data_IF_003395408157
#
_entry.id   IF_003395408157
#
_cell.length_a   1.000
_cell.length_b   1.000
_cell.length_c   1.000
_cell.angle_alpha   90.00
_cell.angle_beta   90.00
_cell.angle_gamma   90.00
#
_symmetry.space_group_name_H-M   'P 1'
#
loop_
_entity.id
_entity.type
_entity.pdbx_description
1 polymer ?
#
# COMPACT_ATOMS: atom_id res chain seq x y z
N UNK A 1 -51.63 23.37 21.99
CA UNK A 1 -51.10 21.79 21.99
C UNK A 1 -50.02 21.55 20.66
N UNK A 2 -49.32 20.95 21.32
CA UNK A 2 -47.84 21.54 20.03
C UNK A 2 -47.48 19.96 19.32
N UNK A 3 -47.29 20.73 18.15
CA UNK A 3 -46.28 19.45 17.28
C UNK A 3 -45.15 19.48 17.15
N UNK A 4 -44.93 17.91 17.53
CA UNK A 4 -43.14 17.55 18.03
C UNK A 4 -42.58 17.24 16.78
N UNK A 5 -41.31 18.37 16.19
CA UNK A 5 -40.82 18.13 14.82
C UNK A 5 -39.52 17.17 14.91
N UNK A 6 -39.82 15.89 14.74
CA UNK A 6 -38.42 14.99 14.49
C UNK A 6 -37.63 15.55 13.85
N UNK A 7 -36.84 16.28 13.79
CA UNK A 7 -35.51 16.25 13.28
C UNK A 7 -34.68 15.27 12.92
N UNK A 8 -34.97 14.35 11.89
CA UNK A 8 -33.61 13.27 11.61
C UNK A 8 -32.36 13.69 11.26
N UNK A 9 -31.52 13.46 12.43
CA UNK A 9 -30.25 14.39 11.68
C UNK A 9 -29.52 13.17 11.25
N UNK A 10 -29.55 13.90 9.74
CA UNK A 10 -28.66 12.44 8.82
C UNK A 10 -27.27 13.37 8.55
N UNK A 11 -25.98 12.10 9.36
CA UNK A 11 -24.88 12.86 9.92
C UNK A 11 -24.49 13.15 8.61
N UNK A 12 -24.19 14.32 8.23
CA UNK A 12 -23.10 14.99 7.00
C UNK A 12 -21.59 14.84 6.95
N UNK A 13 -21.46 13.76 6.27
CA UNK A 13 -20.18 13.70 5.89
C UNK A 13 -19.76 14.87 5.19
N UNK A 14 -18.79 15.65 6.28
CA UNK A 14 -17.74 16.53 5.12
C UNK A 14 -16.91 15.59 4.58
N UNK A 15 -16.72 15.96 3.49
CA UNK A 15 -15.96 14.87 3.06
C UNK A 15 -14.75 16.05 2.51
N UNK A 16 -13.36 16.09 3.61
CA UNK A 16 -12.03 16.71 3.61
C UNK A 16 -10.94 15.53 2.60
N UNK A 17 -10.51 16.44 1.78
CA UNK A 17 -9.69 15.03 0.63
C UNK A 17 -8.90 15.88 1.30
N UNK A 18 -7.95 14.71 1.73
CA UNK A 18 -6.29 15.01 2.08
C UNK A 18 -4.97 14.59 1.12
N UNK A 19 -4.22 15.68 0.48
CA UNK A 19 -3.44 14.81 0.02
C UNK A 19 -2.09 14.35 1.12
N UNK A 20 -1.59 13.52 0.69
CA UNK A 20 -0.70 12.75 1.29
C UNK A 20 0.42 12.42 0.17
N UNK A 21 1.40 13.45 0.38
CA UNK A 21 2.89 12.85 -0.36
C UNK A 21 3.58 12.19 -0.07
N UNK A 22 3.90 11.03 -0.20
CA UNK A 22 4.77 9.73 0.25
C UNK A 22 6.35 10.41 -0.22
N UNK A 23 6.69 10.85 1.15
CA UNK A 23 8.54 11.52 0.67
C UNK A 23 9.32 10.78 0.29
N UNK A 24 10.61 11.35 -0.72
CA UNK A 24 11.26 10.23 -1.09
C UNK A 24 10.68 8.92 -2.37
N UNK A 25 9.77 9.16 -2.40
CA UNK A 25 9.09 8.61 -3.23
C UNK A 25 8.10 8.91 -4.73
N UNK A 26 8.25 8.16 -5.22
CA UNK A 26 7.36 8.75 -6.48
C UNK A 26 6.93 7.86 -7.29
N UNK A 27 7.22 6.53 -7.48
CA UNK A 27 6.97 5.45 -8.33
C UNK A 27 6.51 4.51 -7.87
N UNK A 28 5.09 5.40 -7.31
CA UNK A 28 3.89 4.47 -5.91
C UNK A 28 2.76 3.47 -7.56
N UNK A 29 2.98 1.79 -7.02
CA UNK A 29 2.23 1.15 -7.65
C UNK A 29 0.80 0.69 -7.22
N UNK A 30 0.74 0.51 -5.87
CA UNK A 30 -0.52 0.16 -5.17
C UNK A 30 -0.41 0.28 -3.81
N UNK A 31 -1.38 0.33 -2.87
CA UNK A 31 -2.00 0.64 -1.70
C UNK A 31 -2.85 0.17 -1.09
N UNK A 32 -2.74 0.13 0.08
CA UNK A 32 -3.74 -0.71 1.03
C UNK A 32 -3.62 0.15 2.95
N UNK A 33 -4.47 0.29 3.45
CA UNK A 33 -4.44 0.38 5.02
C UNK A 33 -4.22 -0.42 5.69
N UNK A 34 -3.50 0.50 6.52
CA UNK A 34 -3.61 -0.59 7.99
C UNK A 34 -4.06 -0.74 8.57
N UNK A 35 -5.12 -2.21 9.44
CA UNK A 35 -5.64 -2.10 10.38
C UNK A 35 -5.93 -0.89 11.27
N UNK A 36 -5.94 -0.41 11.32
CA UNK A 36 -5.80 0.72 12.77
C UNK A 36 -6.20 2.11 12.13
N UNK A 37 -6.06 1.95 10.88
CA UNK A 37 -6.45 3.48 10.02
C UNK A 37 -5.20 4.69 10.16
N UNK A 38 -4.01 4.39 10.56
CA UNK A 38 -3.11 5.45 10.75
C UNK A 38 -2.52 5.60 9.78
N UNK A 39 -2.05 4.36 9.00
CA UNK A 39 -0.94 4.66 7.91
C UNK A 39 -1.42 3.62 6.61
N UNK A 40 -0.90 3.65 5.43
CA UNK A 40 -0.91 3.22 4.75
C UNK A 40 -0.15 2.33 4.17
N UNK A 41 0.12 0.40 3.76
CA UNK A 41 0.82 -0.03 2.91
C UNK A 41 1.24 0.08 2.04
N UNK A 42 2.17 0.96 1.35
CA UNK A 42 2.73 1.70 -0.23
C UNK A 42 3.29 0.47 -0.67
N UNK A 43 3.38 0.21 -2.05
CA UNK A 43 4.28 -0.57 -2.75
C UNK A 43 4.76 0.58 -3.90
N UNK A 44 6.35 0.86 -4.39
CA UNK A 44 6.72 1.30 -4.90
C UNK A 44 8.08 0.59 -5.98
N UNK A 45 7.76 1.05 -7.13
CA UNK A 45 8.78 0.95 -8.19
C UNK A 45 10.40 1.12 -7.63
N UNK A 46 11.13 0.65 -7.66
CA UNK A 46 12.62 1.17 -7.78
C UNK A 46 13.37 0.45 -8.93
N UNK A 47 14.62 0.82 -9.32
CA UNK A 47 15.55 -0.05 -10.29
C UNK A 47 15.50 -1.37 -9.79
N UNK A 48 14.88 -2.11 -10.86
CA UNK A 48 14.76 -3.95 -10.73
C UNK A 48 14.69 -4.55 -9.59
N UNK A 49 13.54 -3.82 -8.67
CA UNK A 49 13.13 -4.34 -7.33
C UNK A 49 11.69 -3.71 -6.91
N UNK A 50 11.02 -3.82 -6.51
CA UNK A 50 9.55 -3.64 -5.97
C UNK A 50 10.13 -3.24 -3.91
N UNK A 51 9.47 -2.21 -3.48
CA UNK A 51 9.78 -2.06 -2.25
C UNK A 51 8.07 -1.74 -1.70
N UNK A 52 8.19 -2.54 -0.20
CA UNK A 52 7.04 -2.49 0.42
C UNK A 52 7.05 -1.32 1.46
N UNK A 53 6.76 -0.34 1.51
CA UNK A 53 6.48 1.14 2.61
C UNK A 53 5.27 0.79 3.63
N UNK A 54 5.53 1.58 4.93
CA UNK A 54 5.00 1.99 5.81
C UNK A 54 4.65 3.24 5.94
N UNK A 55 3.80 4.29 5.05
CA UNK A 55 3.82 5.46 5.22
C UNK A 55 2.46 6.07 6.25
N UNK A 56 3.00 6.66 7.18
CA UNK A 56 1.87 7.72 8.10
C UNK A 56 1.38 8.81 7.47
N UNK A 57 0.53 8.95 7.73
CA UNK A 57 -1.10 10.39 7.36
C UNK A 57 0.11 11.30 7.08
N UNK A 58 1.41 11.55 7.28
CA UNK A 58 2.26 12.92 7.22
C UNK A 58 3.00 12.56 6.13
N UNK A 59 2.67 11.33 5.64
CA UNK A 59 3.88 10.69 4.00
C UNK A 59 5.04 10.76 4.63
N UNK A 60 5.30 10.41 6.00
CA UNK A 60 6.55 9.83 6.33
C UNK A 60 7.06 8.15 5.83
N UNK A 61 7.55 7.97 5.13
CA UNK A 61 7.87 6.55 4.76
C UNK A 61 8.66 5.86 5.34
N UNK A 62 8.53 4.26 5.84
CA UNK A 62 9.33 3.15 6.38
C UNK A 62 9.78 2.15 5.37
N UNK A 63 10.63 1.83 4.76
CA UNK A 63 11.06 0.16 4.18
C UNK A 63 10.24 -1.04 5.07
N UNK A 64 9.41 -1.72 4.79
CA UNK A 64 9.10 -2.67 5.66
C UNK A 64 10.35 -3.66 4.95
N UNK A 65 10.03 -3.94 3.65
CA UNK A 65 10.53 -5.07 2.78
C UNK A 65 10.67 -4.76 1.55
N UNK A 66 11.38 -5.16 0.71
CA UNK A 66 12.24 -5.48 -0.58
C UNK A 66 12.38 -6.29 -1.61
N UNK A 67 11.70 -6.67 -2.75
CA UNK A 67 11.93 -7.49 -3.83
C UNK A 67 12.57 -7.31 -4.78
N UNK A 68 14.02 -7.99 -4.71
CA UNK A 68 14.67 -7.66 -5.78
C UNK A 68 13.76 -8.72 -6.97
N UNK A 69 13.99 -8.09 -8.29
CA UNK A 69 13.76 -8.87 -9.60
C UNK A 69 12.15 -8.78 -9.65
N UNK A 70 11.67 -8.29 -8.96
CA UNK A 70 10.27 -8.12 -8.96
C UNK A 70 9.47 -7.74 -10.56
N UNK A 71 8.97 -8.91 -11.03
CA UNK A 71 8.85 -8.86 -12.35
C UNK A 71 7.16 -8.59 -12.37
N UNK A 72 6.43 -8.30 -11.68
CA UNK A 72 4.79 -7.79 -12.08
C UNK A 72 4.40 -7.54 -10.34
N UNK A 73 3.13 -7.40 -10.41
CA UNK A 73 2.16 -6.72 -9.28
C UNK A 73 2.89 -7.47 -8.24
N UNK A 74 3.18 -6.41 -7.14
CA UNK A 74 3.08 -6.83 -5.55
C UNK A 74 1.84 -6.03 -5.11
N UNK A 75 1.36 -7.04 -4.00
CA UNK A 75 -0.02 -6.20 -3.07
C UNK A 75 0.17 -6.85 -1.63
N UNK A 76 -0.23 -5.96 -0.71
CA UNK A 76 -0.11 -6.26 0.50
C UNK A 76 -1.60 -6.26 1.33
N UNK A 77 -1.89 -7.20 1.89
CA UNK A 77 -2.72 -7.96 2.74
C UNK A 77 -2.85 -7.80 4.33
N UNK A 78 -3.22 -6.84 4.61
CA UNK A 78 -3.42 -6.61 6.59
C UNK A 78 -4.23 -7.49 6.78
N UNK A 79 -4.09 -8.08 7.71
CA UNK A 79 -4.95 -9.32 8.43
C UNK A 79 -5.85 -8.04 9.46
N UNK A 80 -6.71 -8.43 9.94
CA UNK A 80 -7.58 -7.70 11.33
C UNK A 80 -6.76 -7.50 12.53
N UNK A 81 -5.73 -8.44 12.82
CA UNK A 81 -5.22 -8.37 14.30
C UNK A 81 -4.00 -7.32 14.22
N UNK A 82 -3.31 -6.52 13.22
CA UNK A 82 -2.74 -5.40 13.02
C UNK A 82 -1.38 -5.44 13.46
N UNK A 83 -0.81 -7.35 13.53
CA UNK A 83 0.58 -7.61 13.51
C UNK A 83 0.92 -8.23 12.74
N UNK A 84 0.24 -8.64 11.43
CA UNK A 84 0.93 -9.46 10.82
C UNK A 84 0.81 -8.79 9.40
N UNK A 85 1.55 -8.75 8.39
CA UNK A 85 1.27 -8.66 6.97
C UNK A 85 1.51 -9.54 5.75
N UNK A 86 0.18 -10.15 5.79
CA UNK A 86 0.79 -11.09 4.06
C UNK A 86 1.07 -9.91 2.61
N UNK A 87 2.03 -10.92 1.84
CA UNK A 87 2.60 -10.14 0.79
C UNK A 87 2.35 -11.28 -0.21
N UNK A 88 1.83 -10.41 -1.52
CA UNK A 88 1.98 -11.48 -2.76
C UNK A 88 2.90 -10.67 -3.64
N UNK A 89 4.15 -11.13 -4.63
CA UNK A 89 4.69 -10.87 -5.69
C UNK A 89 4.93 -11.65 -6.05
N UNK A 90 5.35 -11.60 -7.38
CA UNK A 90 5.85 -11.77 -8.62
C UNK A 90 7.33 -11.74 -9.29
N UNK A 91 8.14 -12.97 -8.92
CA UNK A 91 9.59 -12.62 -9.65
C UNK A 91 9.76 -13.63 -10.45
N UNK A 92 10.43 -13.00 -11.87
CA UNK A 92 10.66 -13.91 -12.48
C UNK A 92 12.48 -14.69 -12.37
N UNK A 93 12.81 -15.19 -12.55
CA UNK A 93 14.12 -15.76 -12.30
C UNK A 93 14.66 -16.73 -13.62
N UNK A 94 15.28 -16.78 -14.37
CA UNK A 94 16.30 -17.44 -15.22
C UNK A 94 17.57 -17.44 -15.03
N UNK A 95 18.53 -18.51 -15.60
CA UNK A 95 19.68 -18.46 -15.87
C UNK A 95 19.85 -18.50 -17.82
N UNK A 96 20.78 -18.19 -17.87
CA UNK A 96 21.26 -18.25 -19.20
C UNK A 96 22.63 -18.93 -19.37
N UNK A 97 22.57 -20.21 -19.77
CA UNK A 97 24.04 -21.07 -20.16
C UNK A 97 24.58 -21.07 -21.85
N UNK A 98 25.61 -21.04 -22.51
CA UNK A 98 26.60 -20.71 -23.41
C UNK A 98 26.64 -22.90 -23.45
N UNK A 99 26.33 -23.76 -24.36
CA UNK A 99 26.52 -25.16 -24.68
C UNK A 99 27.66 -24.70 -25.58
N UNK A 100 28.22 -25.59 -25.68
CA UNK A 100 29.51 -25.68 -26.56
C UNK A 100 29.30 -27.53 -26.75
N UNK A 101 29.84 -27.84 -27.95
CA UNK A 101 30.38 -29.05 -28.85
C UNK A 101 29.13 -29.85 -28.58
N UNK A 102 27.72 -29.70 -29.06
CA UNK A 102 26.83 -30.66 -29.51
C UNK A 102 25.97 -30.46 -30.67
#
# INVERSE_FOLDING_TARGET
MGGILLQSSIAQFHKSIQKIVVKGWNDLLDLTWAADGKALYVVAGIRAAHVLLHVNLQGNARILWRSPGASGETLAYPPPDGRHLAIQNWVANGNMWMMENF
#
